data_IF_026192657671
#
_entry.id   IF_026192657671
#
_cell.length_a   1.000
_cell.length_b   1.000
_cell.length_c   1.000
_cell.angle_alpha   90.00
_cell.angle_beta   90.00
_cell.angle_gamma   90.00
#
_symmetry.space_group_name_H-M   'P 1'
#
loop_
_entity.id
_entity.type
_entity.pdbx_description
1 polymer ?
#
# COMPACT_ATOMS: atom_id res chain seq x y z
N UNK A 1 23.21 6.56 -58.00
CA UNK A 1 24.20 7.01 -56.67
C UNK A 1 23.34 8.23 -55.77
N UNK A 2 22.64 9.31 -56.56
CA UNK A 2 21.84 9.66 -55.80
C UNK A 2 20.62 9.19 -54.90
N UNK A 3 20.01 8.32 -54.99
CA UNK A 3 18.79 7.71 -54.70
C UNK A 3 19.84 6.63 -53.44
N UNK A 4 21.25 6.65 -53.40
CA UNK A 4 21.56 6.01 -52.31
C UNK A 4 22.25 6.48 -50.90
N UNK A 5 22.53 7.88 -51.20
CA UNK A 5 22.49 8.98 -50.56
C UNK A 5 21.44 9.40 -49.86
N UNK A 6 20.06 9.35 -50.15
CA UNK A 6 18.92 9.60 -49.59
C UNK A 6 18.68 8.54 -48.56
N UNK A 7 18.96 7.45 -49.16
CA UNK A 7 18.77 6.14 -48.15
C UNK A 7 19.88 6.32 -46.58
N UNK A 8 20.84 6.85 -46.94
CA UNK A 8 21.87 6.68 -45.77
C UNK A 8 21.47 7.77 -44.91
N UNK A 9 21.00 9.19 -45.21
CA UNK A 9 20.55 10.10 -44.38
C UNK A 9 18.87 10.22 -43.47
N UNK A 10 18.44 8.98 -44.32
CA UNK A 10 17.45 8.71 -43.33
C UNK A 10 17.78 7.65 -42.63
N UNK A 11 18.93 6.63 -42.82
CA UNK A 11 19.21 5.78 -41.73
C UNK A 11 20.01 6.44 -40.62
N UNK A 12 20.72 7.52 -41.07
CA UNK A 12 21.53 8.61 -40.01
C UNK A 12 20.45 9.54 -39.28
N UNK A 13 19.18 9.75 -39.38
CA UNK A 13 18.33 10.50 -38.97
C UNK A 13 17.44 9.44 -37.47
N UNK A 14 16.97 7.94 -38.29
CA UNK A 14 17.00 7.01 -37.42
C UNK A 14 17.56 6.69 -36.25
N UNK A 15 18.71 6.55 -36.45
CA UNK A 15 20.12 6.20 -35.28
C UNK A 15 20.23 7.39 -34.34
N UNK A 16 20.07 8.77 -34.88
CA UNK A 16 20.07 9.82 -34.03
C UNK A 16 18.73 10.32 -32.98
N UNK A 17 17.75 9.38 -32.96
CA UNK A 17 16.60 9.03 -32.16
C UNK A 17 16.63 8.16 -31.10
N UNK A 18 18.26 7.44 -31.21
CA UNK A 18 18.30 6.22 -29.93
C UNK A 18 19.28 5.83 -28.91
N UNK A 19 19.54 8.08 -28.91
CA UNK A 19 20.59 8.17 -27.94
C UNK A 19 19.80 9.12 -26.82
N UNK A 20 18.78 8.22 -25.94
CA UNK A 20 18.52 9.00 -24.71
C UNK A 20 17.66 8.01 -23.86
N UNK A 21 17.83 6.70 -23.78
CA UNK A 21 17.26 5.64 -23.28
C UNK A 21 17.70 6.01 -21.73
N UNK A 22 17.75 7.38 -21.24
CA UNK A 22 17.63 7.31 -19.92
C UNK A 22 17.40 6.00 -18.90
N UNK A 23 18.14 5.25 -18.28
CA UNK A 23 17.67 4.13 -18.02
C UNK A 23 16.12 4.70 -16.84
N UNK A 24 15.13 4.16 -17.02
CA UNK A 24 14.01 4.86 -16.42
C UNK A 24 14.04 4.26 -14.82
N UNK A 25 15.71 4.01 -14.60
CA UNK A 25 15.80 3.51 -12.91
C UNK A 25 15.43 4.97 -12.10
N UNK A 26 14.40 4.40 -10.74
CA UNK A 26 13.60 4.81 -9.69
C UNK A 26 14.72 4.84 -8.60
N UNK A 27 15.75 5.54 -8.88
CA UNK A 27 16.68 5.13 -7.40
C UNK A 27 17.12 6.75 -6.43
N UNK A 28 15.32 7.05 -6.38
CA UNK A 28 15.29 8.47 -5.42
C UNK A 28 14.36 8.32 -4.91
N UNK A 29 13.85 8.42 -3.45
CA UNK A 29 12.39 8.64 -2.59
C UNK A 29 11.81 9.76 -2.99
N UNK A 30 12.60 10.89 -3.37
CA UNK A 30 12.29 12.44 -3.43
C UNK A 30 12.39 12.74 -4.62
N UNK A 31 11.73 13.62 -5.57
CA UNK A 31 12.13 13.94 -7.14
C UNK A 31 11.12 15.50 -7.07
N UNK A 32 11.44 16.24 -8.01
CA UNK A 32 11.68 17.26 -8.28
C UNK A 32 10.12 17.07 -9.51
N UNK A 33 9.24 18.02 -9.76
CA UNK A 33 8.40 18.28 -10.45
C UNK A 33 8.66 19.89 -10.96
N UNK A 34 8.77 19.79 -12.49
CA UNK A 34 8.26 20.92 -12.79
C UNK A 34 8.20 20.67 -14.37
N UNK A 35 7.29 21.81 -14.86
CA UNK A 35 6.78 21.77 -16.35
C UNK A 35 6.61 23.21 -17.00
N UNK A 36 7.38 22.78 -18.65
CA UNK A 36 7.25 24.54 -19.26
C UNK A 36 5.80 24.93 -18.73
N UNK A 37 5.75 26.42 -18.52
CA UNK A 37 4.52 27.19 -18.17
C UNK A 37 4.06 27.38 -16.87
N UNK A 38 4.74 26.55 -16.08
CA UNK A 38 4.38 26.78 -14.93
C UNK A 38 5.75 26.91 -13.76
N UNK A 39 5.80 28.25 -12.87
CA UNK A 39 6.84 28.81 -12.64
C UNK A 39 7.48 28.19 -11.16
N UNK A 40 6.25 27.90 -10.30
CA UNK A 40 6.46 26.75 -8.84
C UNK A 40 7.16 25.46 -9.63
N UNK A 41 8.10 24.64 -8.77
CA UNK A 41 8.36 23.62 -8.57
C UNK A 41 8.06 22.59 -7.54
N UNK A 42 7.31 21.45 -7.76
CA UNK A 42 6.56 20.65 -6.65
C UNK A 42 7.40 19.15 -6.54
N UNK A 43 6.93 18.69 -5.65
CA UNK A 43 7.73 17.34 -5.61
C UNK A 43 7.41 16.12 -4.82
N UNK A 44 8.05 15.42 -5.04
CA UNK A 44 6.92 13.91 -4.82
C UNK A 44 7.67 13.19 -4.01
N UNK A 45 7.38 12.52 -3.05
CA UNK A 45 8.32 11.79 -2.14
C UNK A 45 7.60 11.08 -1.58
N UNK A 46 8.56 9.74 -1.97
CA UNK A 46 8.10 8.23 -1.11
C UNK A 46 8.24 7.97 0.00
N UNK A 47 6.88 7.52 1.16
CA UNK A 47 6.76 7.01 2.14
C UNK A 47 6.85 6.09 2.22
N UNK A 48 7.53 5.27 3.91
CA UNK A 48 7.41 4.45 4.12
C UNK A 48 6.71 4.04 5.01
N UNK A 49 5.19 2.56 5.17
CA UNK A 49 4.33 2.53 6.37
C UNK A 49 5.09 1.13 7.33
N UNK A 50 5.79 1.77 7.81
CA UNK A 50 6.08 0.28 8.78
C UNK A 50 7.14 0.38 9.65
N UNK A 51 6.04 0.78 10.70
CA UNK A 51 6.89 0.44 12.58
C UNK A 51 7.84 -0.46 13.05
N UNK A 52 7.84 -1.48 12.42
CA UNK A 52 8.49 -2.87 12.33
C UNK A 52 10.12 -2.45 11.83
N UNK A 53 10.31 -1.86 11.62
CA UNK A 53 11.47 -1.70 10.51
C UNK A 53 12.47 -0.69 10.90
N UNK A 54 11.90 0.68 12.26
CA UNK A 54 12.69 1.65 12.88
C UNK A 54 12.55 2.51 11.82
N UNK A 55 11.67 2.73 10.17
CA UNK A 55 11.71 3.92 9.28
C UNK A 55 10.12 4.74 9.99
N UNK A 56 9.99 5.65 10.26
CA UNK A 56 9.39 6.83 11.06
C UNK A 56 9.81 8.13 10.63
N UNK A 57 8.82 9.05 10.65
CA UNK A 57 9.22 10.61 10.75
C UNK A 57 10.44 11.20 11.12
N UNK A 58 10.58 10.81 12.22
CA UNK A 58 12.48 11.54 12.26
C UNK A 58 13.15 11.00 11.36
N UNK A 59 13.14 10.36 10.66
CA UNK A 59 13.96 9.86 10.02
C UNK A 59 14.28 11.11 8.88
N UNK A 60 13.47 11.49 8.19
CA UNK A 60 13.25 12.53 7.22
C UNK A 60 13.13 13.77 8.12
N UNK A 61 12.70 14.03 9.25
CA UNK A 61 12.21 15.05 9.98
C UNK A 61 13.77 15.99 10.11
N UNK A 62 14.41 15.48 10.35
CA UNK A 62 16.14 15.91 10.64
C UNK A 62 16.84 16.33 9.48
N UNK A 63 16.28 15.93 8.05
CA UNK A 63 16.81 16.29 6.45
C UNK A 63 16.65 17.66 6.50
N UNK A 64 18.07 18.17 6.07
CA UNK A 64 17.45 20.12 5.49
C UNK A 64 17.00 19.78 4.44
N UNK A 65 16.88 18.37 3.04
CA UNK A 65 16.43 18.72 1.79
C UNK A 65 14.64 18.75 2.21
N UNK A 66 14.86 18.00 2.94
CA UNK A 66 13.12 17.68 3.48
C UNK A 66 12.51 18.85 3.80
N UNK A 67 12.64 19.76 5.18
CA UNK A 67 12.85 20.76 5.52
C UNK A 67 12.84 22.07 4.49
N UNK A 68 13.48 22.27 4.08
CA UNK A 68 13.58 23.40 2.69
C UNK A 68 12.60 23.12 2.13
N UNK A 69 12.39 22.03 1.43
CA UNK A 69 11.13 21.93 0.38
C UNK A 69 9.98 22.11 1.24
N UNK A 70 9.56 21.58 2.41
CA UNK A 70 8.40 21.48 3.27
C UNK A 70 8.29 23.15 3.03
N UNK A 71 9.11 23.99 4.35
CA UNK A 71 8.95 25.60 4.00
C UNK A 71 8.49 26.29 3.01
N UNK A 72 9.13 25.76 2.19
CA UNK A 72 9.14 25.87 0.27
C UNK A 72 7.99 26.51 -0.20
N UNK A 73 7.61 25.03 0.14
CA UNK A 73 5.75 24.78 -0.93
C UNK A 73 4.93 25.46 -0.20
N UNK A 74 3.73 25.65 -0.77
CA UNK A 74 2.29 25.99 -0.24
C UNK A 74 1.34 25.00 -0.34
N UNK A 75 1.70 24.01 -0.33
CA UNK A 75 0.79 22.76 0.06
C UNK A 75 0.91 21.64 0.02
N UNK A 76 0.95 20.77 0.75
CA UNK A 76 1.05 18.99 0.93
C UNK A 76 0.23 18.28 1.11
N UNK A 77 0.68 17.14 0.29
CA UNK A 77 -0.70 15.96 0.04
C UNK A 77 -0.02 15.02 0.69
N UNK A 78 -1.46 14.23 1.05
CA UNK A 78 -0.57 12.63 1.23
C UNK A 78 -1.91 11.67 0.81
N UNK A 79 -1.98 10.55 0.96
CA UNK A 79 -3.03 9.69 0.23
C UNK A 79 -4.12 9.70 0.80
N UNK A 80 -4.67 9.90 2.02
CA UNK A 80 -5.41 9.85 2.48
C UNK A 80 -5.44 10.54 4.23
N UNK A 81 -6.82 11.45 4.65
CA UNK A 81 -7.19 11.79 5.84
C UNK A 81 -6.48 10.89 7.23
N UNK A 82 -5.41 10.54 7.65
CA UNK A 82 -5.12 9.84 8.66
C UNK A 82 -5.93 9.84 9.64
N UNK A 83 -6.52 11.14 9.97
CA UNK A 83 -7.75 10.92 10.82
C UNK A 83 -9.04 10.44 10.10
N UNK A 84 -9.29 10.55 9.41
CA UNK A 84 -10.76 10.16 8.84
C UNK A 84 -10.35 8.58 8.68
N UNK A 85 -9.03 8.30 8.63
CA UNK A 85 -8.81 7.03 8.62
C UNK A 85 -8.99 6.31 10.12
N UNK A 86 -8.39 6.78 11.11
CA UNK A 86 -8.43 6.61 12.53
C UNK A 86 -9.91 6.56 12.77
N UNK A 87 -10.71 7.55 12.15
CA UNK A 87 -12.14 7.33 12.71
C UNK A 87 -13.26 6.25 12.18
N UNK A 88 -12.39 6.57 10.76
CA UNK A 88 -13.35 5.22 10.39
C UNK A 88 -13.13 3.65 10.82
N UNK A 89 -12.03 3.38 11.28
CA UNK A 89 -11.58 2.35 12.11
C UNK A 89 -11.67 2.19 13.07
N UNK A 90 -12.14 3.01 13.98
CA UNK A 90 -12.83 3.33 15.42
C UNK A 90 -14.07 2.77 15.12
N UNK A 91 -15.12 3.47 13.96
CA UNK A 91 -16.18 2.95 13.82
C UNK A 91 -16.98 1.61 13.56
N UNK A 92 -15.65 1.22 12.45
CA UNK A 92 -15.56 -0.44 12.06
C UNK A 92 -15.18 -0.94 13.29
N UNK A 93 -14.66 -0.77 14.31
CA UNK A 93 -14.31 -1.89 15.52
C UNK A 93 -15.79 -1.54 16.42
N UNK A 94 -16.51 -0.64 16.57
CA UNK A 94 -17.48 -0.50 17.08
C UNK A 94 -18.90 -1.32 16.33
N UNK A 95 -18.77 -1.00 15.11
CA UNK A 95 -19.72 -1.74 14.10
C UNK A 95 -19.45 -3.60 14.63
N UNK A 96 -18.46 -3.59 14.83
CA UNK A 96 -18.27 -5.00 14.83
C UNK A 96 -17.92 -5.60 16.53
N UNK A 97 -18.13 -4.50 17.11
CA UNK A 97 -18.43 -5.27 18.63
C UNK A 97 -19.98 -5.13 19.01
N UNK A 98 -20.54 -4.19 18.13
CA UNK A 98 -22.17 -4.13 18.24
C UNK A 98 -22.89 -5.00 17.42
N UNK A 99 -22.42 -5.96 16.79
CA UNK A 99 -22.83 -7.22 15.53
C UNK A 99 -23.70 -5.79 14.10
N UNK A 100 -23.08 -4.62 14.12
CA UNK A 100 -23.75 -4.09 13.26
C UNK A 100 -22.97 -4.25 12.05
N UNK A 101 -23.42 -5.13 11.32
CA UNK A 101 -21.86 -5.51 10.19
C UNK A 101 -22.83 -5.02 8.56
N UNK A 102 -22.38 -4.52 7.70
CA UNK A 102 -22.67 -3.74 6.63
C UNK A 102 -23.48 -5.04 5.78
N UNK A 103 -24.63 -5.31 4.91
CA UNK A 103 -25.38 -6.25 4.11
C UNK A 103 -24.30 -7.09 3.31
N UNK A 104 -22.74 -6.27 2.42
CA UNK A 104 -22.42 -7.23 2.21
C UNK A 104 -21.28 -8.02 2.64
N UNK A 105 -21.44 -7.89 4.10
CA UNK A 105 -20.35 -8.89 4.83
C UNK A 105 -21.16 -10.01 5.02
N UNK A 106 -22.76 -10.18 4.82
CA UNK A 106 -23.55 -11.26 5.56
C UNK A 106 -23.33 -11.90 4.53
N UNK A 107 -23.53 -13.84 5.10
CA UNK A 107 -24.35 -14.74 4.19
C UNK A 107 -25.45 -14.34 3.71
N UNK A 108 -25.88 -14.73 2.69
CA UNK A 108 -27.00 -14.59 2.09
C UNK A 108 -28.24 -15.89 2.88
N UNK A 109 -29.23 -15.08 2.73
CA UNK A 109 -30.38 -15.59 3.71
C UNK A 109 -31.05 -17.04 3.24
N UNK A 110 -30.43 -17.34 2.09
CA UNK A 110 -30.56 -19.21 1.25
C UNK A 110 -29.73 -20.01 2.62
N UNK A 111 -28.58 -19.75 3.24
CA UNK A 111 -27.33 -19.85 4.08
C UNK A 111 -27.59 -19.15 5.48
N UNK A 112 -27.74 -20.84 6.71
CA UNK A 112 -28.27 -20.61 7.65
C UNK A 112 -27.11 -20.26 8.39
N UNK A 113 -25.98 -20.69 8.23
CA UNK A 113 -24.60 -20.79 9.03
C UNK A 113 -23.53 -20.83 8.56
N UNK A 114 -21.74 -20.46 9.32
CA UNK A 114 -20.92 -20.84 8.29
C UNK A 114 -20.52 -21.98 8.10
N UNK A 115 -21.27 -23.21 9.14
CA UNK A 115 -21.21 -24.63 8.95
C UNK A 115 -21.66 -25.39 7.48
N UNK A 116 -22.88 -24.81 6.96
CA UNK A 116 -23.36 -25.23 5.71
C UNK A 116 -22.61 -24.82 4.73
N UNK A 117 -21.24 -24.09 4.62
CA UNK A 117 -20.46 -23.43 3.63
C UNK A 117 -19.41 -24.30 3.52
N UNK A 118 -18.78 -25.22 4.66
CA UNK A 118 -17.97 -25.98 4.32
C UNK A 118 -18.29 -27.39 3.82
N UNK A 119 -17.57 -27.41 2.62
CA UNK A 119 -17.44 -28.83 2.33
C UNK A 119 -17.06 -30.46 3.43
N UNK A 120 -16.18 -29.99 4.29
CA UNK A 120 -15.18 -30.74 4.93
C UNK A 120 -15.64 -30.45 6.45
N UNK A 121 -15.98 -31.47 7.22
CA UNK A 121 -16.15 -31.15 8.93
C UNK A 121 -14.98 -31.03 9.11
N UNK A 122 -14.09 -31.75 9.31
CA UNK A 122 -12.82 -31.40 10.00
C UNK A 122 -12.63 -30.24 9.46
N UNK A 123 -12.51 -29.11 8.39
CA UNK A 123 -12.24 -28.00 8.12
C UNK A 123 -12.75 -27.47 9.16
N UNK A 124 -14.04 -27.36 9.03
CA UNK A 124 -15.01 -26.44 9.99
C UNK A 124 -14.95 -26.77 11.35
N UNK A 125 -14.62 -27.31 12.22
CA UNK A 125 -14.06 -27.87 13.37
C UNK A 125 -12.65 -26.90 13.84
N UNK A 126 -12.04 -27.25 12.64
CA UNK A 126 -10.52 -26.71 12.70
C UNK A 126 -10.77 -24.94 13.00
N UNK A 127 -11.31 -24.54 11.95
CA UNK A 127 -11.83 -23.15 12.10
C UNK A 127 -12.24 -22.81 13.39
N UNK A 128 -13.21 -23.12 13.30
CA UNK A 128 -14.50 -22.74 14.17
C UNK A 128 -13.80 -22.65 16.04
N UNK A 129 -12.78 -23.44 16.14
CA UNK A 129 -12.11 -23.95 17.32
C UNK A 129 -11.15 -22.64 17.30
N UNK A 130 -10.39 -22.04 16.36
CA UNK A 130 -8.78 -21.36 16.36
C UNK A 130 -10.60 -20.12 16.49
N UNK A 131 -11.57 -19.73 15.50
CA UNK A 131 -12.34 -18.23 15.84
C UNK A 131 -12.60 -18.15 17.68
N UNK A 132 -13.04 -18.98 18.29
CA UNK A 132 -13.55 -19.50 19.39
C UNK A 132 -12.83 -18.87 19.83
N UNK A 133 -11.30 -19.29 19.80
CA UNK A 133 -10.41 -18.90 20.96
C UNK A 133 -10.16 -17.86 20.35
N UNK A 134 -9.92 -16.95 19.23
CA UNK A 134 -9.79 -15.81 19.30
C UNK A 134 -11.34 -15.22 19.98
N UNK A 135 -12.53 -15.21 20.13
CA UNK A 135 -13.58 -14.58 20.45
C UNK A 135 -13.27 -14.43 22.19
N UNK A 136 -13.29 -15.28 22.52
CA UNK A 136 -12.59 -15.23 24.17
C UNK A 136 -11.69 -14.05 24.45
N UNK A 137 -10.62 -14.19 23.40
CA UNK A 137 -9.45 -13.08 23.94
C UNK A 137 -9.58 -11.71 23.23
N UNK A 138 -10.72 -11.12 22.17
CA UNK A 138 -10.54 -10.26 21.33
C UNK A 138 -12.21 -9.69 21.73
N UNK A 139 -13.02 -10.18 20.76
CA UNK A 139 -14.53 -9.63 20.63
C UNK A 139 -15.63 -10.91 20.63
N UNK A 140 -16.82 -10.26 20.87
CA UNK A 140 -18.12 -11.47 21.13
C UNK A 140 -18.48 -11.16 19.43
N UNK A 141 -17.66 -11.19 18.38
CA UNK A 141 -18.06 -11.68 17.31
C UNK A 141 -18.80 -12.74 16.85
N UNK A 142 -20.22 -12.65 15.78
CA UNK A 142 -21.19 -13.10 15.38
C UNK A 142 -20.93 -13.86 14.19
N UNK A 143 -19.48 -14.79 14.05
CA UNK A 143 -18.76 -15.52 13.07
C UNK A 143 -19.88 -16.40 11.97
N UNK A 144 -21.00 -16.60 12.73
CA UNK A 144 -22.19 -17.72 11.85
C UNK A 144 -22.78 -16.86 11.03
N UNK A 145 -23.03 -15.54 10.76
CA UNK A 145 -24.00 -15.00 9.94
C UNK A 145 -22.61 -14.37 8.57
N UNK A 146 -21.53 -14.61 9.08
CA UNK A 146 -20.53 -13.57 8.31
C UNK A 146 -19.71 -14.23 6.93
N UNK A 147 -19.75 -13.61 5.85
CA UNK A 147 -18.98 -14.16 4.69
C UNK A 147 -17.57 -14.97 5.26
N UNK A 148 -17.06 -16.02 4.90
CA UNK A 148 -15.62 -16.18 5.73
C UNK A 148 -14.82 -15.70 5.84
N UNK A 149 -14.55 -14.91 4.30
CA UNK A 149 -13.53 -13.77 3.74
C UNK A 149 -13.62 -13.07 4.77
N UNK A 150 -15.36 -11.79 5.10
CA UNK A 150 -14.87 -10.90 5.89
C UNK A 150 -14.52 -11.51 7.46
N UNK A 151 -14.65 -13.39 7.95
CA UNK A 151 -14.25 -13.26 9.52
C UNK A 151 -12.85 -13.40 9.10
N UNK A 152 -11.92 -13.58 8.46
CA UNK A 152 -10.58 -13.17 8.13
C UNK A 152 -9.97 -11.93 7.88
N UNK A 153 -10.59 -11.27 7.28
CA UNK A 153 -10.35 -10.00 7.74
C UNK A 153 -10.62 -9.79 8.92
N UNK A 154 -11.35 -9.69 9.60
CA UNK A 154 -11.98 -9.05 11.07
C UNK A 154 -10.80 -9.73 11.96
N UNK A 155 -10.05 -10.96 12.24
CA UNK A 155 -8.90 -11.38 12.58
C UNK A 155 -7.95 -11.01 12.64
N UNK A 156 -7.42 -10.36 10.67
CA UNK A 156 -6.13 -10.37 10.50
C UNK A 156 -6.08 -8.72 10.74
N UNK A 157 -7.42 -8.15 11.28
CA UNK A 157 -7.03 -6.83 11.66
C UNK A 157 -7.42 -6.62 13.02
N UNK A 158 -7.62 -7.27 13.97
CA UNK A 158 -7.38 -7.59 15.60
C UNK A 158 -6.16 -7.63 15.45
N UNK A 159 -5.33 -8.81 14.95
CA UNK A 159 -3.78 -9.36 15.07
C UNK A 159 -2.68 -8.50 14.62
N UNK A 160 -3.03 -7.75 13.83
CA UNK A 160 -2.58 -6.58 13.55
C UNK A 160 -2.72 -5.38 14.54
N UNK A 161 -3.22 -4.91 15.08
CA UNK A 161 -3.86 -3.90 16.44
C UNK A 161 -2.77 -4.44 17.32
N UNK A 162 -2.92 -5.89 17.41
CA UNK A 162 -2.15 -6.21 18.63
C UNK A 162 -0.94 -6.40 18.82
N UNK A 163 -0.87 -6.60 17.62
CA UNK A 163 1.17 -6.69 17.06
C UNK A 163 1.52 -5.76 17.37
N UNK A 164 0.46 -4.07 16.89
CA UNK A 164 1.11 -3.02 17.32
C UNK A 164 1.17 -2.59 18.10
N UNK A 165 0.27 -3.14 19.23
CA UNK A 165 0.34 -2.89 20.94
C UNK A 165 1.33 -3.49 21.61
N UNK A 166 1.87 -4.44 21.21
CA UNK A 166 2.72 -5.07 21.58
C UNK A 166 4.35 -4.37 21.75
N UNK A 167 4.22 -3.90 20.23
CA UNK A 167 5.35 -3.34 19.95
C UNK A 167 5.33 -1.88 20.45
N UNK A 168 4.55 -1.32 20.74
CA UNK A 168 4.81 0.42 21.21
C UNK A 168 5.03 0.19 22.96
N UNK A 169 4.59 -1.24 23.51
CA UNK A 169 4.81 -1.61 24.99
C UNK A 169 6.71 -1.92 25.36
N UNK A 170 6.79 -2.39 23.99
CA UNK A 170 8.33 -2.47 24.02
C UNK A 170 9.68 -1.78 23.72
N UNK A 171 8.81 -0.73 22.79
CA UNK A 171 9.72 0.47 22.48
C UNK A 171 9.13 1.81 23.12
N UNK A 172 9.67 2.47 24.00
CA UNK A 172 9.50 3.43 24.68
C UNK A 172 9.66 4.98 23.88
N UNK A 173 9.38 4.54 22.42
CA UNK A 173 9.51 5.65 21.60
C UNK A 173 7.82 5.79 21.15
N UNK A 174 7.25 6.92 20.94
CA UNK A 174 6.32 7.22 20.31
C UNK A 174 6.42 7.00 18.78
N UNK A 175 6.51 6.06 17.75
CA UNK A 175 6.17 6.19 16.68
C UNK A 175 5.30 6.81 15.77
N UNK A 176 5.92 7.65 15.03
CA UNK A 176 4.65 8.37 13.70
C UNK A 176 5.42 8.31 12.96
N UNK A 177 3.95 7.68 11.83
CA UNK A 177 4.40 7.25 10.72
C UNK A 177 4.52 8.51 9.91
N UNK A 178 5.42 8.33 8.69
CA UNK A 178 5.95 9.00 7.86
C UNK A 178 4.57 10.13 7.44
N UNK A 179 3.87 9.50 6.89
CA UNK A 179 2.80 10.70 6.52
C UNK A 179 1.92 11.55 7.23
N UNK A 180 1.55 10.90 8.47
CA UNK A 180 1.23 11.66 9.90
C UNK A 180 2.04 12.51 10.42
N UNK A 181 3.17 12.56 10.06
CA UNK A 181 3.91 13.36 10.97
C UNK A 181 4.45 14.65 9.77
N UNK A 182 4.33 14.33 8.18
CA UNK A 182 4.16 15.53 7.46
C UNK A 182 3.35 16.28 7.33
N UNK A 183 1.92 15.68 7.38
CA UNK A 183 0.76 16.39 7.94
C UNK A 183 0.85 17.58 9.10
N UNK A 184 1.12 16.78 10.25
CA UNK A 184 1.32 17.73 11.23
C UNK A 184 2.13 18.64 11.18
N UNK A 185 3.19 18.61 10.37
CA UNK A 185 4.06 19.73 10.37
C UNK A 185 3.45 20.64 9.64
N UNK A 186 2.55 19.96 8.09
CA UNK A 186 2.42 20.79 7.36
C UNK A 186 1.38 21.89 7.93
N UNK A 187 0.15 21.34 9.29
CA UNK A 187 -0.71 21.77 9.88
C UNK A 187 -0.16 23.27 10.57
N UNK A 188 1.03 22.82 11.00
CA UNK A 188 1.96 24.21 11.91
C UNK A 188 2.25 24.81 11.73
N UNK A 189 2.75 24.64 9.98
CA UNK A 189 2.90 25.54 9.39
C UNK A 189 2.21 26.80 8.53
N UNK A 190 0.60 26.10 8.67
CA UNK A 190 -0.10 26.74 8.31
C UNK A 190 -0.27 26.15 6.43
N UNK A 191 0.00 25.38 6.02
CA UNK A 191 0.19 24.85 4.72
C UNK A 191 -1.20 24.51 4.41
N UNK A 192 -1.31 24.49 3.38
CA UNK A 192 -2.75 23.68 2.72
C UNK A 192 -2.50 22.26 2.56
N UNK A 193 -3.29 22.04 3.12
CA UNK A 193 -3.20 19.97 2.80
C UNK A 193 -4.72 19.94 1.83
N UNK A 194 -4.57 18.74 0.85
CA UNK A 194 -4.85 18.32 0.82
C UNK A 194 -4.73 16.59 0.09
N UNK A 195 -5.95 15.53 0.15
CA UNK A 195 -5.88 14.28 0.18
C UNK A 195 -5.51 13.66 -1.72
N UNK A 196 -5.04 12.78 -1.99
CA UNK A 196 -5.55 12.26 -3.15
C UNK A 196 -6.65 11.42 -3.28
N UNK A 197 -7.06 10.70 -2.23
CA UNK A 197 -8.84 10.41 -2.30
C UNK A 197 -9.31 10.43 -0.66
N UNK A 198 -10.65 9.99 -0.76
CA UNK A 198 -11.08 10.00 0.66
C UNK A 198 -10.64 8.49 1.13
N UNK A 199 -10.51 8.45 2.59
CA UNK A 199 -10.37 7.36 3.30
C UNK A 199 -12.20 6.89 2.78
N UNK A 200 -13.06 6.75 2.76
CA UNK A 200 -14.28 5.89 2.74
C UNK A 200 -14.20 5.74 0.75
N UNK A 201 -13.62 6.17 -0.07
CA UNK A 201 -12.93 5.99 -1.60
C UNK A 201 -11.87 4.81 -1.71
N UNK A 202 -11.16 4.82 -0.43
CA UNK A 202 -9.87 3.94 -0.67
C UNK A 202 -10.28 2.81 -0.07
N UNK A 203 -11.47 2.09 1.30
CA UNK A 203 -11.55 1.70 1.77
C UNK A 203 -12.54 0.60 1.33
N UNK A 204 -14.12 1.35 0.12
CA UNK A 204 -14.29 0.62 -0.68
C UNK A 204 -14.34 0.13 -1.48
N UNK A 205 -13.30 0.87 -2.26
CA UNK A 205 -12.47 0.19 -3.26
C UNK A 205 -11.58 -1.15 -2.62
N UNK A 206 -11.15 -1.08 -1.34
CA UNK A 206 -10.53 -2.92 -1.11
C UNK A 206 -11.75 -3.52 -0.84
N UNK A 207 -12.86 -3.28 -0.38
CA UNK A 207 -14.61 -3.89 0.10
C UNK A 207 -14.68 -4.08 -1.24
N UNK A 208 -15.29 -3.40 -1.83
CA UNK A 208 -15.64 -3.57 -3.83
C UNK A 208 -14.63 -4.32 -4.20
N UNK A 209 -13.95 -5.06 -3.91
CA UNK A 209 -12.56 -6.14 -4.59
C UNK A 209 -13.27 -7.03 -4.91
N UNK A 210 -13.71 -6.74 -6.69
CA UNK A 210 -14.71 -7.52 -7.65
C UNK A 210 -14.30 -9.18 -6.95
N UNK A 211 -13.11 -9.47 -6.64
CA UNK A 211 -12.03 -10.97 -5.91
C UNK A 211 -13.97 -11.61 -5.06
N UNK A 212 -13.97 -10.70 -4.44
CA UNK A 212 -14.78 -11.34 -3.40
C UNK A 212 -16.07 -11.27 -3.83
N UNK A 213 -16.85 -10.90 -4.32
CA UNK A 213 -18.22 -11.21 -5.13
C UNK A 213 -18.02 -12.13 -6.50
N UNK A 214 -16.79 -12.50 -6.97
CA UNK A 214 -16.56 -13.69 -8.25
C UNK A 214 -16.42 -14.84 -7.35
N UNK A 215 -15.73 -14.45 -6.09
CA UNK A 215 -15.44 -16.06 -5.28
C UNK A 215 -16.24 -16.85 -4.84
N UNK A 216 -16.76 -18.33 -4.98
CA UNK A 216 -17.87 -18.76 -4.54
C UNK A 216 -17.42 -18.88 -2.96
N UNK A 217 -18.93 -18.63 -1.82
CA UNK A 217 -18.40 -19.13 -0.73
C UNK A 217 -17.82 -20.11 0.04
N UNK A 218 -18.32 -21.11 -0.73
CA UNK A 218 -17.72 -22.50 -0.93
C UNK A 218 -15.78 -22.43 -1.14
N UNK A 219 -15.40 -21.39 -1.73
CA UNK A 219 -13.77 -21.38 -2.07
C UNK A 219 -13.68 -20.51 -0.89
N UNK A 220 -14.20 -19.12 -0.70
CA UNK A 220 -13.77 -18.37 0.80
C UNK A 220 -13.64 -19.53 2.44
N UNK A 221 -14.53 -20.58 2.39
CA UNK A 221 -14.83 -21.16 3.71
C UNK A 221 -13.31 -22.02 3.46
N UNK A 222 -13.04 -22.35 2.75
CA UNK A 222 -11.59 -23.47 2.33
C UNK A 222 -10.47 -22.06 2.53
N UNK A 223 -10.62 -20.92 2.13
CA UNK A 223 -9.50 -19.38 2.47
C UNK A 223 -9.32 -19.40 3.86
N UNK A 224 -10.42 -19.46 4.39
CA UNK A 224 -10.42 -19.05 6.30
C UNK A 224 -10.04 -20.01 6.60
N UNK A 225 -9.93 -21.28 6.07
CA UNK A 225 -9.66 -22.83 6.98
C UNK A 225 -8.08 -22.24 6.78
N UNK A 226 -7.93 -22.07 5.95
CA UNK A 226 -6.32 -22.02 5.28
C UNK A 226 -5.50 -20.82 6.15
N UNK A 227 -6.21 -19.60 6.00
CA UNK A 227 -5.85 -18.14 7.40
C UNK A 227 -5.50 -19.60 8.63
N UNK A 228 -6.68 -19.78 9.04
CA UNK A 228 -6.88 -20.23 10.63
C UNK A 228 -5.37 -21.05 10.53
N UNK A 229 -5.34 -21.61 9.88
CA UNK A 229 -4.01 -23.21 9.86
C UNK A 229 -2.93 -21.85 9.89
N UNK A 230 -2.55 -21.20 8.86
CA UNK A 230 -1.01 -20.30 8.65
C UNK A 230 -0.96 -19.36 9.94
N UNK A 231 -2.16 -19.07 11.07
CA UNK A 231 -2.22 -18.44 11.88
C UNK A 231 -1.65 -19.12 13.27
N UNK A 232 -2.45 -20.41 13.21
CA UNK A 232 -2.13 -21.36 14.27
C UNK A 232 -0.45 -21.53 14.12
N UNK A 233 0.28 -21.79 12.80
CA UNK A 233 1.06 -22.44 12.50
C UNK A 233 2.57 -21.30 13.05
N UNK A 234 2.29 -19.53 12.41
CA UNK A 234 2.95 -18.73 13.01
C UNK A 234 2.83 -18.40 14.12
N UNK A 235 1.90 -18.60 15.64
CA UNK A 235 1.86 -18.57 16.44
C UNK A 235 3.05 -20.03 17.32
N UNK A 236 2.42 -20.58 16.70
CA UNK A 236 3.54 -21.69 17.54
C UNK A 236 5.51 -21.50 16.69
N UNK A 237 5.06 -21.59 15.86
CA UNK A 237 6.61 -20.76 15.01
C UNK A 237 7.34 -19.91 16.19
N UNK A 238 6.35 -18.49 16.33
CA UNK A 238 6.83 -17.80 17.35
C UNK A 238 7.51 -18.03 18.74
N UNK A 239 6.78 -19.02 18.71
CA UNK A 239 7.65 -19.83 20.22
C UNK A 239 8.74 -20.66 20.56
N UNK A 240 9.07 -21.18 19.22
CA UNK A 240 10.08 -22.07 18.90
C UNK A 240 11.75 -21.33 18.17
N UNK A 241 11.10 -20.04 17.56
CA UNK A 241 11.57 -19.53 16.53
C UNK A 241 12.24 -17.95 17.45
N UNK A 242 13.04 -18.39 18.68
CA UNK A 242 13.35 -17.23 19.26
C UNK A 242 14.62 -16.55 18.54
N UNK A 243 15.46 -17.77 17.32
CA UNK A 243 17.34 -17.65 17.14
C UNK A 243 17.16 -17.63 15.47
N UNK A 244 16.07 -17.71 14.58
CA UNK A 244 17.16 -17.26 13.44
C UNK A 244 15.81 -16.58 13.16
N UNK A 245 16.66 -15.25 12.84
CA UNK A 245 16.15 -13.55 12.09
C UNK A 245 16.03 -13.88 10.92
N UNK A 246 15.10 -14.45 9.85
CA UNK A 246 15.39 -14.57 8.50
C UNK A 246 14.54 -13.00 8.44
N UNK A 247 15.37 -12.60 7.41
CA UNK A 247 15.51 -11.01 7.18
C UNK A 247 14.03 -11.09 6.58
N UNK A 248 12.96 -10.68 7.62
CA UNK A 248 11.20 -10.56 6.66
C UNK A 248 10.98 -9.94 5.36
N UNK A 249 10.55 -10.14 4.39
CA UNK A 249 10.01 -8.89 3.36
C UNK A 249 10.11 -7.64 3.66
N UNK A 250 9.70 -7.31 4.49
CA UNK A 250 9.07 -5.77 5.69
C UNK A 250 10.53 -5.54 5.45
N UNK A 251 11.84 -6.26 6.37
CA UNK A 251 13.09 -5.94 6.31
C UNK A 251 13.83 -5.42 5.17
N UNK A 252 13.52 -6.61 4.50
CA UNK A 252 14.08 -6.22 2.98
C UNK A 252 13.65 -4.96 2.17
N UNK A 253 12.01 -4.51 2.07
CA UNK A 253 11.72 -3.26 1.44
C UNK A 253 12.57 -2.34 2.15
N UNK A 254 12.44 -2.40 3.78
CA UNK A 254 12.74 -1.05 4.63
C UNK A 254 14.03 -0.89 3.79
N UNK A 255 15.19 -2.06 3.67
CA UNK A 255 16.58 -1.65 3.36
C UNK A 255 17.01 -1.26 2.11
N UNK A 256 16.09 -1.59 0.62
CA UNK A 256 15.77 -1.10 -0.23
C UNK A 256 15.49 0.60 -0.34
N UNK A 257 14.50 1.11 0.66
CA UNK A 257 13.77 2.54 0.63
C UNK A 257 14.96 2.77 1.64
N UNK A 258 16.16 2.45 2.16
CA UNK A 258 16.86 3.45 2.78
C UNK A 258 18.01 3.88 1.77
N UNK A 259 17.93 2.76 1.20
CA UNK A 259 18.83 2.78 0.22
C UNK A 259 18.35 3.85 -0.94
N UNK A 260 17.41 4.03 -1.09
CA UNK A 260 17.00 4.53 -2.34
C UNK A 260 16.54 3.93 -3.93
N UNK A 261 16.75 2.09 -3.43
CA UNK A 261 16.39 1.61 -5.11
C UNK A 261 15.26 0.94 -5.06
N UNK A 262 14.09 1.84 -5.76
CA UNK A 262 12.70 1.91 -5.08
C UNK A 262 12.10 0.56 -6.58
N UNK A 263 13.03 0.48 -7.80
CA UNK A 263 12.84 -0.49 -8.58
C UNK A 263 13.40 -1.89 -8.21
N UNK A 264 14.28 -2.33 -7.19
CA UNK A 264 14.88 -2.79 -6.23
C UNK A 264 13.49 -3.73 -5.79
N UNK A 265 12.87 -2.59 -4.56
CA UNK A 265 11.82 -2.67 -4.09
C UNK A 265 10.66 -2.78 -4.57
N UNK A 266 9.99 -2.63 -5.59
CA UNK A 266 8.76 -2.92 -6.78
C UNK A 266 9.17 -4.43 -7.01
N UNK A 267 10.54 -4.57 -7.33
CA UNK A 267 10.80 -6.38 -7.96
C UNK A 267 10.56 -7.15 -6.91
N UNK A 268 10.85 -7.13 -5.21
CA UNK A 268 10.59 -7.38 -4.36
C UNK A 268 9.35 -7.60 -4.34
N UNK A 269 8.44 -6.89 -4.32
CA UNK A 269 7.47 -6.35 -3.98
C UNK A 269 6.67 -7.68 -4.90
N UNK A 270 6.93 -7.62 -6.18
CA UNK A 270 6.09 -8.30 -7.38
C UNK A 270 6.52 -9.95 -7.19
N UNK A 271 7.81 -10.55 -6.29
CA UNK A 271 8.10 -12.05 -6.15
C UNK A 271 7.51 -12.28 -5.13
N UNK A 272 7.25 -11.49 -4.51
CA UNK A 272 6.25 -11.58 -2.53
C UNK A 272 4.86 -12.48 -3.76
N UNK A 273 4.46 -11.55 -4.72
CA UNK A 273 3.26 -11.62 -5.20
C UNK A 273 3.23 -13.09 -6.23
N UNK A 274 4.24 -12.97 -6.51
CA UNK A 274 4.55 -14.40 -7.64
C UNK A 274 4.22 -15.74 -6.30
N UNK A 275 4.80 -15.58 -5.50
CA UNK A 275 5.56 -16.95 -4.32
C UNK A 275 3.88 -17.09 -3.77
N UNK A 276 3.23 -15.97 -3.41
CA UNK A 276 2.09 -16.23 -2.52
C UNK A 276 0.19 -17.01 -4.04
N UNK A 277 0.99 -16.82 -5.14
CA UNK A 277 0.14 -17.32 -6.29
C UNK A 277 0.50 -18.57 -6.78
N UNK A 278 1.80 -18.97 -6.18
CA UNK A 278 1.93 -20.58 -6.59
C UNK A 278 1.89 -20.90 -5.37
N UNK A 279 1.51 -20.31 -3.89
CA UNK A 279 1.38 -21.56 -2.67
C UNK A 279 -0.24 -21.49 -2.99
N UNK A 280 -1.21 -20.66 -3.90
CA UNK A 280 -2.83 -20.46 -3.74
C UNK A 280 -2.60 -21.45 -4.71
N UNK A 281 -4.30 -22.02 -4.09
CA UNK A 281 -5.23 -23.02 -5.12
C UNK A 281 -5.66 -22.25 -5.77
N UNK A 282 -5.52 -20.97 -6.25
CA UNK A 282 -6.86 -19.70 -7.00
C UNK A 282 -6.02 -19.98 -8.38
N UNK A 283 -6.53 -19.35 -8.62
CA UNK A 283 -6.35 -18.93 -10.04
C UNK A 283 -5.43 -17.99 -10.04
N UNK A 284 -4.10 -17.94 -10.71
CA UNK A 284 -2.79 -17.08 -10.57
C UNK A 284 -2.91 -16.03 -10.59
N UNK A 285 -3.53 -15.37 -11.75
CA UNK A 285 -4.29 -14.20 -12.32
C UNK A 285 -4.66 -13.08 -11.85
N UNK A 286 -5.88 -13.68 -10.46
CA UNK A 286 -6.47 -12.78 -9.44
C UNK A 286 -6.00 -11.95 -8.50
N UNK A 287 -4.96 -12.42 -7.69
CA UNK A 287 -4.22 -12.00 -6.72
C UNK A 287 -3.06 -10.81 -7.08
N UNK A 288 -2.81 -10.96 -8.56
CA UNK A 288 -1.48 -9.94 -9.00
C UNK A 288 -2.33 -9.03 -9.56
N UNK A 289 -3.35 -9.22 -10.14
CA UNK A 289 -4.47 -8.31 -10.91
C UNK A 289 -4.89 -7.36 -9.95
N UNK A 290 -5.38 -7.99 -8.56
CA UNK A 290 -5.84 -7.59 -7.69
C UNK A 290 -4.40 -6.21 -6.85
N UNK A 291 -3.53 -6.61 -6.80
CA UNK A 291 -2.72 -6.13 -6.51
C UNK A 291 -2.23 -4.89 -7.19
N UNK A 292 -2.07 -5.47 -8.34
CA UNK A 292 -2.01 -4.35 -9.68
C UNK A 292 -2.68 -3.25 -9.77
N UNK A 293 -4.08 -4.04 -9.78
CA UNK A 293 -5.02 -2.93 -10.55
C UNK A 293 -5.41 -1.70 -9.74
N UNK A 294 -5.39 -2.55 -8.09
CA UNK A 294 -5.99 -1.76 -7.21
C UNK A 294 -4.89 -1.21 -6.57
N UNK A 295 -4.10 -1.67 -5.80
CA UNK A 295 -2.99 -1.35 -4.76
C UNK A 295 -2.45 -0.06 -5.27
N UNK A 296 -1.82 -0.48 -6.71
CA UNK A 296 -1.03 0.01 -6.84
C UNK A 296 -1.07 0.94 -8.30
N UNK A 297 -1.37 0.57 -8.83
CA UNK A 297 -1.82 1.34 -11.00
C UNK A 297 -3.24 2.35 -10.84
N UNK A 298 -4.33 1.18 -10.00
CA UNK A 298 -5.37 2.19 -10.58
C UNK A 298 -4.99 3.18 -9.62
N UNK A 299 -4.50 3.27 -8.28
CA UNK A 299 -4.55 4.52 -7.66
C UNK A 299 -4.12 5.59 -8.13
N UNK A 300 -2.27 4.87 -8.68
CA UNK A 300 -1.66 5.96 -9.33
C UNK A 300 -2.59 6.79 -10.52
N UNK A 301 -3.20 6.04 -11.45
CA UNK A 301 -3.57 6.51 -12.42
C UNK A 301 -4.93 7.10 -12.09
N UNK A 302 -5.44 7.29 -11.07
CA UNK A 302 -6.74 7.95 -10.17
C UNK A 302 -5.84 9.63 -9.86
N UNK A 303 -4.75 9.34 -9.38
CA UNK A 303 -3.88 10.06 -8.55
C UNK A 303 -3.63 11.43 -9.45
N UNK A 304 -3.08 10.75 -10.92
CA UNK A 304 -2.21 11.97 -11.92
C UNK A 304 -3.36 13.11 -11.82
N UNK A 305 -4.88 12.99 -12.48
CA UNK A 305 -5.75 14.21 -12.64
C UNK A 305 -5.46 15.10 -11.01
N UNK A 306 -5.45 14.74 -9.77
CA UNK A 306 -4.87 15.43 -9.25
C UNK A 306 -4.15 15.99 -8.73
N UNK A 307 -3.39 15.33 -8.88
CA UNK A 307 -1.80 15.80 -8.66
C UNK A 307 -1.44 17.47 -10.01
N UNK A 308 -1.78 16.79 -11.35
CA UNK A 308 -1.95 17.82 -12.10
C UNK A 308 -2.82 19.38 -11.89
N UNK A 309 -3.84 19.16 -11.40
CA UNK A 309 -4.33 20.21 -10.52
C UNK A 309 -3.94 21.57 -9.70
N UNK A 310 -3.51 20.19 -8.70
CA UNK A 310 -2.92 21.16 -7.49
C UNK A 310 -1.62 21.82 -8.10
N UNK A 311 -0.68 21.26 -8.61
CA UNK A 311 0.76 21.46 -8.68
C UNK A 311 0.96 22.57 -9.87
N UNK A 312 -0.71 22.84 -10.81
CA UNK A 312 -0.52 23.54 -11.42
C UNK A 312 -1.49 25.10 -11.07
N UNK A 313 -1.74 24.97 -9.39
CA UNK A 313 -2.52 25.98 -9.14
C UNK A 313 -1.33 26.64 -7.95
N UNK A 314 -0.38 25.66 -7.46
CA UNK A 314 0.51 26.21 -6.58
C UNK A 314 1.54 25.04 -6.23
N UNK A 315 2.57 25.43 -5.57
CA UNK A 315 3.72 24.56 -5.12
C UNK A 315 3.40 23.47 -3.84
N UNK A 316 3.53 22.46 -4.57
CA UNK A 316 3.14 21.04 -3.96
C UNK A 316 4.39 20.42 -3.49
N UNK A 317 4.27 19.76 -1.99
CA UNK A 317 5.17 18.43 -2.03
C UNK A 317 3.98 17.63 -1.17
N UNK A 318 4.10 16.32 -2.40
CA UNK A 318 3.25 14.81 -2.96
C UNK A 318 4.22 13.66 -2.21
N UNK A 319 3.47 13.56 -0.85
CA UNK A 319 4.06 12.63 -0.04
C UNK A 319 2.97 11.10 -0.27
N UNK A 320 3.07 9.89 -1.08
CA UNK A 320 2.97 8.90 -1.16
C UNK A 320 3.62 7.21 -1.13
N UNK A 321 3.38 6.47 -0.39
CA UNK A 321 3.93 4.81 -0.34
C UNK A 321 5.23 5.13 -2.02
N UNK A 322 6.13 4.44 -1.43
CA UNK A 322 7.12 4.53 -2.13
C UNK A 322 7.21 3.50 -3.18
N UNK A 323 6.53 2.46 -3.14
CA UNK A 323 5.95 1.81 -3.79
C UNK A 323 5.19 1.95 -5.03
N UNK A 324 4.28 3.38 -5.06
CA UNK A 324 4.00 3.95 -6.14
C UNK A 324 4.98 5.23 -6.92
N UNK A 325 6.22 4.99 -6.73
CA UNK A 325 7.14 5.89 -7.63
C UNK A 325 7.44 5.29 -9.04
N UNK A 326 7.59 3.83 -8.68
CA UNK A 326 8.83 2.88 -10.01
C UNK A 326 7.93 2.14 -10.45
N UNK A 327 8.66 1.86 -12.06
CA UNK A 327 7.62 1.41 -12.63
C UNK A 327 7.24 2.08 -14.03
N UNK A 328 6.65 1.33 -15.14
CA UNK A 328 5.64 2.27 -16.22
C UNK A 328 4.93 2.14 -15.49
N UNK A 329 4.34 1.56 -14.75
CA UNK A 329 2.72 2.36 -14.11
C UNK A 329 3.14 3.03 -13.08
N UNK A 330 4.42 3.47 -12.75
CA UNK A 330 4.62 4.34 -11.46
C UNK A 330 4.25 5.87 -11.69
N UNK A 331 4.17 6.83 -10.54
CA UNK A 331 3.67 8.23 -10.78
C UNK A 331 4.75 8.84 -11.82
N UNK A 332 6.52 8.64 -11.42
CA UNK A 332 7.49 9.14 -12.33
C UNK A 332 7.23 8.81 -13.52
N UNK A 333 6.61 7.61 -14.12
CA UNK A 333 6.78 7.73 -15.64
C UNK A 333 5.24 8.27 -15.86
N UNK A 334 4.40 8.25 -15.29
CA UNK A 334 3.01 8.39 -15.50
C UNK A 334 3.09 10.20 -15.67
N UNK A 335 3.66 10.81 -14.74
CA UNK A 335 3.84 11.97 -14.32
C UNK A 335 4.89 12.86 -15.80
N UNK A 336 5.76 11.91 -15.80
CA UNK A 336 6.31 12.46 -17.43
C UNK A 336 5.91 12.23 -18.54
N UNK A 337 4.69 11.17 -18.62
CA UNK A 337 4.08 10.81 -19.92
C UNK A 337 2.90 12.08 -19.96
N UNK A 338 2.73 12.72 -19.01
CA UNK A 338 1.85 13.80 -19.05
C UNK A 338 2.51 15.16 -19.40
N UNK A 339 3.74 14.91 -19.28
CA UNK A 339 5.01 16.01 -19.91
C UNK A 339 5.99 16.84 -18.92
N UNK A 340 5.37 16.08 -17.70
CA UNK A 340 6.37 17.04 -16.82
C UNK A 340 7.67 16.57 -16.65
N UNK A 341 8.57 17.34 -15.94
CA UNK A 341 10.17 16.54 -16.08
C UNK A 341 10.63 16.58 -14.29
N UNK A 342 10.56 15.17 -14.26
CA UNK A 342 11.01 14.35 -12.86
C UNK A 342 12.49 14.05 -12.71
N UNK A 343 13.26 15.49 -12.05
CA UNK A 343 14.41 15.46 -11.40
C UNK A 343 14.62 14.73 -10.28
N UNK A 344 15.34 13.39 -9.90
CA UNK A 344 15.58 12.80 -8.61
C UNK A 344 16.63 13.73 -7.77
N UNK A 345 16.21 13.47 -6.92
CA UNK A 345 16.81 14.69 -5.80
C UNK A 345 17.24 13.67 -4.47
N UNK A 346 18.74 13.90 -3.99
CA UNK A 346 18.85 13.25 -3.20
C UNK A 346 18.23 13.86 -1.83
N UNK A 347 18.01 12.79 -1.38
CA UNK A 347 17.31 13.32 0.53
C UNK A 347 18.07 13.74 1.57
N UNK A 348 19.58 13.42 1.27
CA UNK A 348 20.48 13.17 2.14
C UNK A 348 21.56 13.96 1.72
N UNK A 349 21.16 14.79 0.44
CA UNK A 349 22.26 15.78 0.13
C UNK A 349 22.10 17.32 1.91
N UNK A 350 23.26 17.53 2.07
CA UNK A 350 23.45 18.74 2.93
C UNK A 350 23.28 20.06 2.39
#
# INVERSE_FOLDING_TARGET
MKKLLVLFSLIANLTAFNCNAQTNEVKSILWEISKDGIAQKSYLLGTFHGSQNGIEYSLIDTLPQYKSILESVDAVATETDANEFVDFFKKSINDLMTNNHPAYTLLPDSVKCLRDIFENEEEYLYTDSVIKEFRKNVIPLNYETLKPYYTSEVIALFDFVFDMKKESKDQKKNFVAIDLGINNNAEKMGKRIFYMETTQGFMEGIGDSIYMDTCSLKKQSHQLYSYCKKRSDLKNKKEEAKEEKTKTYSHKLAELYLKQDLDAALKEHDLLIEKEQQQSTDEPSSHKKFAEDFILVGRNKKWIPVIKENVQKSSCLIAVGALHLPGEEGLVQLLREEGYTLKPMNIYAK
#
